data_IF_584432667934
#
_entry.id   IF_584432667934
#
_cell.length_a   1.000
_cell.length_b   1.000
_cell.length_c   1.000
_cell.angle_alpha   90.00
_cell.angle_beta   90.00
_cell.angle_gamma   90.00
#
_symmetry.space_group_name_H-M   'P 1'
#
loop_
_entity.id
_entity.type
_entity.pdbx_description
1 polymer ?
#
# COMPACT_ATOMS: atom_id res chain seq x y z
N UNK A 1 18.83 -5.84 -19.11
CA UNK A 1 17.17 -4.85 -18.73
C UNK A 1 17.61 -4.63 -17.02
N UNK A 2 17.26 -3.03 -17.29
CA UNK A 2 17.34 -2.03 -16.11
C UNK A 2 16.36 -2.97 -14.71
N UNK A 3 17.15 -3.62 -13.84
CA UNK A 3 16.02 -3.79 -12.71
C UNK A 3 15.83 -2.91 -11.55
N UNK A 4 14.41 -2.26 -12.39
CA UNK A 4 13.83 -1.57 -11.41
C UNK A 4 13.00 -2.00 -10.76
N UNK A 5 12.85 -1.94 -9.76
CA UNK A 5 11.94 -2.81 -8.83
C UNK A 5 11.55 -1.60 -7.54
N UNK A 6 10.26 -1.58 -7.43
CA UNK A 6 9.27 -1.11 -6.24
C UNK A 6 9.55 -1.62 -4.47
N UNK A 7 9.43 -0.78 -3.79
CA UNK A 7 8.58 -1.47 -2.50
C UNK A 7 8.16 -0.67 -1.72
N UNK A 8 7.72 -0.71 -0.85
CA UNK A 8 6.82 0.52 0.05
C UNK A 8 7.16 -0.06 1.72
N UNK A 9 7.15 1.40 2.56
CA UNK A 9 7.09 1.41 3.86
C UNK A 9 5.73 2.48 4.16
N UNK A 10 5.14 1.89 5.11
CA UNK A 10 3.96 2.28 5.41
C UNK A 10 4.75 3.08 6.86
N UNK A 11 4.17 4.63 7.17
CA UNK A 11 4.30 4.98 8.57
C UNK A 11 3.85 4.68 9.48
N UNK A 12 2.84 3.88 9.78
CA UNK A 12 2.52 3.39 10.83
C UNK A 12 2.33 1.60 10.28
N UNK A 13 2.61 0.75 11.82
CA UNK A 13 2.69 -0.93 11.36
C UNK A 13 1.36 -1.35 11.21
N UNK A 14 -0.01 -0.66 11.32
CA UNK A 14 -1.64 -0.78 11.30
C UNK A 14 -2.21 0.36 10.66
N UNK A 15 -2.82 0.37 9.72
CA UNK A 15 -3.37 1.16 9.29
C UNK A 15 -5.28 1.08 9.96
N UNK A 16 -5.33 2.55 10.58
CA UNK A 16 -6.80 2.18 11.03
C UNK A 16 -7.81 3.51 10.66
N UNK A 17 -8.82 3.45 10.09
CA UNK A 17 -10.10 3.73 9.50
C UNK A 17 -10.46 5.12 10.47
N UNK A 18 -10.87 5.84 10.32
CA UNK A 18 -11.20 6.10 8.82
C UNK A 18 -10.17 6.62 7.94
N UNK A 19 -9.84 6.59 7.09
CA UNK A 19 -8.48 6.74 5.75
C UNK A 19 -9.42 7.68 4.54
N UNK A 20 -9.09 9.19 4.70
CA UNK A 20 -9.30 9.58 3.74
C UNK A 20 -8.80 9.59 2.05
N UNK A 21 -9.10 9.76 1.60
CA UNK A 21 -8.81 9.68 0.05
C UNK A 21 -7.85 10.61 -0.22
N UNK A 22 -6.66 10.05 -0.72
CA UNK A 22 -5.19 11.04 -1.12
C UNK A 22 -4.35 11.00 0.16
N UNK A 23 -4.72 10.51 1.94
CA UNK A 23 -4.09 10.51 2.49
C UNK A 23 -2.92 9.15 2.23
N UNK A 24 -1.50 10.34 2.80
CA UNK A 24 -0.58 9.92 3.16
C UNK A 24 -0.44 8.24 3.97
N UNK A 25 0.00 7.85 3.44
CA UNK A 25 0.03 6.22 4.84
C UNK A 25 1.59 6.02 4.57
N UNK A 26 2.14 6.60 3.61
CA UNK A 26 3.46 5.67 3.56
C UNK A 26 4.62 5.83 2.55
N UNK A 27 5.65 5.67 1.99
CA UNK A 27 6.33 5.71 1.04
C UNK A 27 6.46 4.35 -0.16
N UNK A 28 6.67 4.88 -1.25
CA UNK A 28 7.08 4.22 -2.07
C UNK A 28 8.78 4.44 -2.74
N UNK A 29 9.47 3.29 -2.19
CA UNK A 29 11.09 3.21 -2.77
C UNK A 29 10.97 2.61 -4.44
N UNK A 30 11.62 3.43 -5.31
CA UNK A 30 12.15 3.16 -6.30
C UNK A 30 13.32 2.72 -6.32
N UNK A 31 13.47 1.69 -6.87
CA UNK A 31 14.97 0.82 -6.34
C UNK A 31 15.62 0.57 -7.72
N UNK A 32 16.79 1.06 -8.49
CA UNK A 32 17.54 0.33 -9.82
C UNK A 32 18.90 -0.31 -8.93
N UNK A 33 19.34 -1.51 -9.35
CA UNK A 33 20.16 -1.91 -9.00
C UNK A 33 20.93 -2.58 -7.03
N UNK A 34 19.44 -2.48 -6.56
CA UNK A 34 19.27 -2.29 -4.95
C UNK A 34 19.53 -0.65 -4.83
N UNK A 35 20.04 0.12 -5.12
CA UNK A 35 19.79 1.28 -4.78
C UNK A 35 18.44 1.92 -5.08
N UNK A 36 17.98 2.75 -3.88
CA UNK A 36 16.44 3.88 -4.13
C UNK A 36 17.03 4.83 -5.11
N UNK A 37 16.51 4.97 -5.60
CA UNK A 37 16.99 6.04 -6.92
C UNK A 37 15.74 7.65 -6.57
N UNK A 38 14.51 6.92 -5.97
CA UNK A 38 13.18 8.05 -5.78
C UNK A 38 12.56 6.83 -5.02
N UNK A 39 11.64 8.22 -4.33
CA UNK A 39 10.74 8.20 -3.41
C UNK A 39 9.63 8.75 -3.48
N UNK A 40 8.24 8.27 -3.54
CA UNK A 40 7.15 8.96 -3.88
C UNK A 40 5.96 8.67 -2.71
N UNK A 41 5.23 9.52 -2.59
CA UNK A 41 4.34 9.00 -0.94
C UNK A 41 3.23 8.11 -1.70
N UNK A 42 3.03 6.94 -0.84
CA UNK A 42 2.39 6.38 -0.77
C UNK A 42 0.53 7.09 -0.19
N UNK A 43 -0.19 6.83 -1.20
CA UNK A 43 -1.55 7.53 -1.05
C UNK A 43 -2.95 6.52 -0.82
N UNK A 44 -3.80 6.71 0.21
CA UNK A 44 -5.14 6.53 0.07
C UNK A 44 -6.30 6.33 -1.35
N UNK A 45 -5.95 5.83 -2.18
CA UNK A 45 -6.93 6.39 -3.46
C UNK A 45 -8.08 6.28 -3.44
N UNK A 46 -9.16 5.11 -2.65
CA UNK A 46 -10.47 5.39 -2.13
C UNK A 46 -10.63 5.55 -0.35
N UNK A 47 -11.48 6.37 -0.42
CA UNK A 47 -12.32 6.62 1.39
C UNK A 47 -12.47 5.59 1.76
N UNK A 48 -12.33 5.34 2.87
CA UNK A 48 -12.55 4.26 3.95
C UNK A 48 -12.33 4.75 5.25
N UNK A 49 -14.44 4.49 5.06
CA UNK A 49 -15.45 4.71 6.15
C UNK A 49 -14.71 3.55 7.21
N UNK A 50 -14.63 4.21 8.70
CA UNK A 50 -14.94 3.32 10.00
C UNK A 50 -16.50 2.16 10.26
N UNK A 51 -16.10 1.24 10.37
CA UNK A 51 -17.58 0.10 10.11
C UNK A 51 -17.52 -1.05 9.23
N UNK A 52 -18.40 -2.07 9.02
CA UNK A 52 -18.32 -3.00 8.06
C UNK A 52 -18.20 -3.09 7.11
N UNK A 53 -17.64 -2.32 6.33
CA UNK A 53 -16.81 -1.95 5.09
C UNK A 53 -15.77 -2.37 5.01
N UNK A 54 -15.15 -2.00 6.26
CA UNK A 54 -13.12 -1.82 6.28
C UNK A 54 -13.07 -3.18 6.59
N UNK A 55 -13.46 -4.26 7.29
CA UNK A 55 -13.82 -5.59 7.20
C UNK A 55 -13.89 -6.63 5.64
N UNK A 56 -14.36 -6.09 4.71
CA UNK A 56 -14.46 -6.27 3.60
C UNK A 56 -13.40 -6.16 2.67
N UNK A 57 -12.92 -5.07 2.93
CA UNK A 57 -11.99 -4.16 1.97
C UNK A 57 -10.44 -4.90 2.42
N UNK A 58 -10.82 -5.30 3.37
CA UNK A 58 -9.35 -6.24 3.96
C UNK A 58 -9.50 -7.91 3.89
N UNK A 59 -10.89 -8.60 4.10
CA UNK A 59 -11.09 -9.89 3.30
C UNK A 59 -10.72 -9.47 1.64
N UNK A 60 -11.01 -8.58 0.98
CA UNK A 60 -10.95 -8.54 -0.65
C UNK A 60 -9.23 -8.91 -0.68
N UNK A 61 -8.73 -7.95 -0.14
CA UNK A 61 -7.07 -7.58 -0.45
C UNK A 61 -6.26 -8.98 0.35
N UNK A 62 -7.22 -10.16 1.06
CA UNK A 62 -6.50 -11.09 1.54
C UNK A 62 -6.93 -11.85 0.55
N UNK A 63 -7.60 -12.35 0.12
CA UNK A 63 -8.15 -12.89 -1.40
C UNK A 63 -7.46 -12.50 -2.54
N UNK A 64 -7.28 -11.53 -2.84
CA UNK A 64 -6.35 -11.26 -4.22
C UNK A 64 -4.81 -11.41 -3.16
N UNK A 65 -4.11 -11.29 -2.83
CA UNK A 65 -3.28 -11.72 -2.40
C UNK A 65 -2.87 -13.08 -1.98
N UNK A 66 -4.13 -13.74 -1.89
CA UNK A 66 -3.97 -15.47 -1.63
C UNK A 66 -3.88 -16.03 -3.05
N UNK A 67 -4.35 -15.60 -4.20
CA UNK A 67 -4.60 -15.81 -5.35
C UNK A 67 -3.22 -15.23 -6.34
N UNK A 68 -2.25 -14.50 -5.95
CA UNK A 68 -1.03 -14.26 -6.70
C UNK A 68 0.01 -14.73 -6.14
N UNK A 69 -0.20 -15.51 -4.61
CA UNK A 69 1.07 -16.25 -4.23
C UNK A 69 0.44 -17.45 -3.80
N UNK A 70 -0.54 -17.73 -3.84
CA UNK A 70 -0.92 -19.25 -3.59
C UNK A 70 -1.23 -20.34 -5.24
#
# INVERSE_FOLDING_TARGET
MKDLKASYVLNNTELRAPLQKNQVVGSINFQLDGKTIEQRPLVVLNEVQEGGFFSRIIDYIKLMFHHWFG
#
